data_IF_836197404583
#
_entry.id   IF_836197404583
#
_cell.length_a   1.000
_cell.length_b   1.000
_cell.length_c   1.000
_cell.angle_alpha   90.00
_cell.angle_beta   90.00
_cell.angle_gamma   90.00
#
_symmetry.space_group_name_H-M   'P 1'
#
loop_
_entity.id
_entity.type
_entity.pdbx_description
1 polymer ?
#
# COMPACT_ATOMS: atom_id res chain seq x y z
N UNK A 1 -11.13 -21.83 3.30
CA UNK A 1 -9.25 -21.61 3.45
C UNK A 1 -8.83 -22.22 4.59
N UNK A 2 -9.50 -24.13 4.92
CA UNK A 2 -9.12 -24.85 5.87
C UNK A 2 -8.23 -25.97 5.31
N UNK A 3 -7.51 -26.81 3.63
CA UNK A 3 -7.24 -27.62 3.36
C UNK A 3 -5.82 -27.41 2.60
N UNK A 4 -5.10 -26.62 2.62
CA UNK A 4 -3.71 -27.10 1.55
C UNK A 4 -2.33 -26.13 2.66
N UNK A 5 -1.92 -26.85 3.34
CA UNK A 5 -1.00 -26.85 4.07
C UNK A 5 -0.35 -27.93 4.89
N UNK A 6 -0.27 -28.83 3.88
CA UNK A 6 0.54 -29.84 3.74
C UNK A 6 1.31 -30.36 2.90
N UNK A 7 2.22 -30.71 2.21
CA UNK A 7 3.23 -31.42 1.59
C UNK A 7 4.45 -30.74 1.46
N UNK A 8 5.57 -31.74 2.34
CA UNK A 8 6.43 -31.92 2.17
C UNK A 8 7.52 -31.58 0.91
N UNK A 9 8.79 -30.55 0.85
CA UNK A 9 9.63 -30.72 0.13
C UNK A 9 10.67 -31.07 0.97
N UNK A 10 11.47 -32.61 0.10
CA UNK A 10 12.90 -32.56 0.45
C UNK A 10 13.83 -31.83 -0.84
N UNK A 11 14.94 -31.85 0.02
CA UNK A 11 16.19 -31.41 -0.53
C UNK A 11 16.80 -32.09 -2.21
N UNK A 12 17.00 -31.40 -3.08
CA UNK A 12 17.91 -31.67 -4.17
C UNK A 12 18.73 -30.11 -3.93
N UNK A 13 20.25 -30.44 -3.73
CA UNK A 13 20.89 -29.79 -4.12
C UNK A 13 21.87 -30.03 -5.81
N UNK A 14 21.58 -29.01 -6.48
CA UNK A 14 22.68 -28.91 -7.62
C UNK A 14 23.12 -28.10 -7.99
N UNK A 15 24.35 -28.32 -8.32
CA UNK A 15 25.63 -27.18 -7.86
C UNK A 15 25.54 -26.39 -9.88
N UNK A 16 25.68 -24.89 -9.61
CA UNK A 16 25.68 -23.98 -10.35
C UNK A 16 27.26 -23.10 -10.65
N UNK A 17 27.90 -23.45 -11.68
CA UNK A 17 29.17 -22.76 -11.82
C UNK A 17 29.14 -21.36 -11.82
N UNK A 18 30.63 -20.93 -11.53
CA UNK A 18 30.62 -19.50 -11.40
C UNK A 18 30.44 -19.12 -13.12
N UNK A 19 30.22 -17.80 -13.33
CA UNK A 19 31.11 -16.71 -14.18
C UNK A 19 30.15 -15.47 -14.34
N UNK A 20 30.99 -14.89 -13.53
CA UNK A 20 31.35 -13.20 -13.81
C UNK A 20 32.01 -12.04 -13.31
N UNK A 21 33.08 -11.66 -13.24
CA UNK A 21 33.51 -10.78 -12.44
C UNK A 21 32.96 -9.82 -13.02
N UNK A 22 32.28 -8.90 -12.08
CA UNK A 22 31.85 -7.30 -12.66
C UNK A 22 32.88 -6.76 -11.54
N UNK A 23 33.42 -5.56 -12.49
CA UNK A 23 34.91 -5.04 -11.70
C UNK A 23 33.71 -3.19 -11.40
N UNK A 24 33.57 -3.59 -10.03
CA UNK A 24 33.05 -2.55 -9.26
C UNK A 24 33.93 -1.07 -9.38
N UNK A 25 35.21 -1.07 -9.31
CA UNK A 25 36.17 -0.29 -9.44
C UNK A 25 36.08 0.63 -10.90
N UNK A 26 35.58 0.19 -11.60
CA UNK A 26 35.55 0.82 -13.23
C UNK A 26 34.09 2.01 -13.26
N UNK A 27 33.06 1.74 -12.10
CA UNK A 27 32.42 2.84 -12.27
C UNK A 27 32.84 4.15 -11.18
N UNK A 28 34.11 4.12 -10.46
CA UNK A 28 34.85 5.08 -9.32
C UNK A 28 35.43 5.83 -10.21
N UNK A 29 36.61 4.94 -11.13
CA UNK A 29 36.92 6.31 -11.98
C UNK A 29 35.99 6.90 -13.18
N UNK A 30 35.10 6.79 -13.29
CA UNK A 30 34.86 7.58 -14.55
C UNK A 30 33.97 8.95 -13.84
N UNK A 31 33.58 8.89 -12.78
CA UNK A 31 32.45 10.10 -11.90
C UNK A 31 33.57 10.84 -10.85
N UNK A 32 35.50 10.74 -11.34
CA UNK A 32 36.05 11.08 -10.23
C UNK A 32 36.80 11.68 -11.31
N UNK A 33 37.11 11.47 -12.76
CA UNK A 33 37.53 12.35 -14.12
C UNK A 33 36.22 13.39 -14.67
N UNK A 34 34.93 13.13 -14.21
CA UNK A 34 34.12 14.48 -14.32
C UNK A 34 34.19 15.45 -13.58
N UNK A 35 34.73 15.37 -12.41
CA UNK A 35 34.99 16.59 -11.20
C UNK A 35 36.22 17.32 -10.90
N UNK A 36 37.41 17.41 -11.95
CA UNK A 36 38.31 18.01 -11.87
C UNK A 36 38.58 18.55 -13.25
N UNK A 37 37.93 19.77 -13.35
CA UNK A 37 38.12 21.20 -14.09
C UNK A 37 37.74 22.01 -13.17
N UNK A 38 37.75 22.81 -12.46
CA UNK A 38 37.63 24.35 -11.86
C UNK A 38 38.74 24.69 -10.76
N UNK A 39 39.54 25.50 -10.77
CA UNK A 39 40.35 25.71 -9.65
C UNK A 39 40.06 26.73 -8.33
N UNK A 40 40.49 27.07 -7.68
CA UNK A 40 39.75 27.10 -6.25
C UNK A 40 40.15 28.47 -6.06
N UNK A 41 38.55 29.54 -5.01
CA UNK A 41 38.83 30.65 -4.14
C UNK A 41 39.10 30.00 -3.02
N UNK A 42 40.11 30.56 -2.37
CA UNK A 42 40.46 31.03 -0.91
C UNK A 42 39.10 31.65 -0.43
N UNK A 43 38.64 31.17 0.84
CA UNK A 43 38.95 32.04 1.99
C UNK A 43 39.19 30.97 2.93
N UNK A 44 39.56 31.18 4.00
CA UNK A 44 39.25 30.63 5.51
C UNK A 44 38.74 31.31 6.87
N UNK A 45 38.26 30.79 8.10
CA UNK A 45 38.18 31.18 8.99
C UNK A 45 36.54 31.92 9.01
N UNK A 46 35.94 30.55 9.70
CA UNK A 46 35.57 30.74 10.96
C UNK A 46 34.87 29.45 11.74
N UNK A 47 35.82 28.91 12.43
CA UNK A 47 35.42 27.71 13.46
C UNK A 47 34.23 28.34 13.90
N UNK A 48 33.24 28.03 14.64
CA UNK A 48 32.16 28.48 15.71
C UNK A 48 31.65 27.55 16.14
N UNK A 49 32.15 26.42 17.22
CA UNK A 49 31.50 25.39 17.97
C UNK A 49 29.92 25.65 18.14
N UNK A 50 29.31 24.51 17.65
CA UNK A 50 27.90 24.05 18.24
C UNK A 50 27.88 22.92 19.29
N UNK A 51 27.63 23.40 20.11
CA UNK A 51 27.28 22.28 21.68
C UNK A 51 26.16 21.50 20.80
N UNK A 52 26.05 20.15 21.41
CA UNK A 52 24.96 19.12 21.48
C UNK A 52 24.04 19.96 21.85
N UNK A 53 22.39 19.68 21.23
CA UNK A 53 21.32 20.16 21.80
C UNK A 53 20.26 19.60 21.17
N UNK A 54 19.43 18.92 21.53
CA UNK A 54 17.96 18.93 21.02
C UNK A 54 17.71 17.74 19.74
N UNK A 55 17.14 16.63 20.21
CA UNK A 55 16.49 15.32 19.52
C UNK A 55 15.28 16.01 18.99
N UNK A 56 14.21 16.57 18.94
CA UNK A 56 13.29 16.60 18.74
C UNK A 56 12.08 17.46 17.42
N UNK A 57 11.66 17.49 16.29
CA UNK A 57 11.20 17.85 15.68
C UNK A 57 11.88 17.42 14.15
N UNK A 58 11.74 16.33 13.67
CA UNK A 58 11.67 16.07 12.09
C UNK A 58 10.45 17.20 11.23
N UNK A 59 10.30 18.24 11.14
CA UNK A 59 9.36 18.77 10.65
C UNK A 59 8.98 18.19 8.98
N UNK A 60 8.33 17.25 9.33
CA UNK A 60 7.84 16.94 7.86
C UNK A 60 6.94 17.50 7.73
N UNK A 61 7.10 18.47 6.67
CA UNK A 61 5.64 19.39 6.45
C UNK A 61 5.25 18.72 4.80
N UNK A 62 4.34 18.15 5.07
CA UNK A 62 3.69 17.21 4.21
C UNK A 62 2.93 18.55 3.25
N UNK A 63 2.46 19.88 3.56
CA UNK A 63 2.70 20.65 2.69
C UNK A 63 3.64 21.26 1.60
N UNK A 64 4.65 20.85 2.01
CA UNK A 64 6.17 21.35 0.95
C UNK A 64 6.19 19.98 -0.17
N UNK A 65 5.42 18.61 0.41
CA UNK A 65 5.65 17.58 -0.19
C UNK A 65 4.16 17.93 -1.18
N UNK A 66 3.55 18.04 -1.06
CA UNK A 66 2.22 18.46 -2.23
C UNK A 66 1.38 20.07 -1.88
N UNK A 67 1.99 21.07 -2.05
CA UNK A 67 2.11 22.23 -1.80
C UNK A 67 0.89 22.81 -2.93
N UNK A 68 -0.03 23.52 -2.10
CA UNK A 68 -1.24 23.73 -2.46
C UNK A 68 -2.12 23.82 -4.24
N UNK A 69 -1.85 22.40 -4.62
CA UNK A 69 -2.73 22.39 -5.94
C UNK A 69 -3.93 21.47 -6.21
N UNK A 70 -4.70 21.94 -5.39
CA UNK A 70 -6.29 21.69 -5.75
C UNK A 70 -7.16 23.48 -6.02
N UNK A 71 -6.55 24.16 -7.78
CA UNK A 71 -7.48 24.44 -7.97
C UNK A 71 -7.61 23.73 -9.42
N UNK A 72 -8.50 23.49 -9.91
CA UNK A 72 -8.43 23.17 -11.20
C UNK A 72 -8.71 24.24 -12.76
N UNK A 73 -7.70 23.73 -13.74
CA UNK A 73 -8.31 24.18 -15.02
C UNK A 73 -6.81 24.28 -15.21
N UNK A 74 -5.70 23.30 -15.80
CA UNK A 74 -5.06 23.90 -17.16
C UNK A 74 -4.75 21.89 -18.13
N UNK A 75 -5.59 21.92 -18.75
CA UNK A 75 -5.13 21.02 -20.13
C UNK A 75 -3.58 21.44 -20.87
N UNK A 76 -3.02 20.96 -21.12
CA UNK A 76 -1.86 20.92 -21.85
C UNK A 76 -0.90 22.20 -22.07
N UNK A 77 0.13 21.75 -21.25
CA UNK A 77 1.59 21.86 -21.55
C UNK A 77 2.20 20.92 -21.13
N UNK A 78 3.21 20.28 -22.06
CA UNK A 78 4.25 19.23 -21.74
C UNK A 78 5.51 19.51 -21.20
N UNK A 79 5.45 18.73 -20.23
CA UNK A 79 5.91 19.08 -18.75
C UNK A 79 7.39 19.71 -19.46
N UNK A 80 8.44 21.00 -19.06
CA UNK A 80 9.64 20.79 -19.54
C UNK A 80 10.67 20.44 -18.78
N UNK A 81 12.02 19.73 -19.15
CA UNK A 81 13.39 19.61 -19.18
C UNK A 81 13.58 19.27 -17.50
N UNK A 82 13.31 20.46 -16.70
CA UNK A 82 13.67 20.26 -15.53
C UNK A 82 12.80 19.31 -14.37
N UNK A 83 11.44 18.84 -14.90
CA UNK A 83 10.69 17.65 -14.41
C UNK A 83 12.03 16.08 -14.52
N UNK A 84 12.19 15.94 -15.76
CA UNK A 84 13.35 14.96 -16.16
C UNK A 84 14.26 14.65 -15.35
N UNK A 85 15.00 15.81 -14.61
CA UNK A 85 16.25 15.89 -14.28
C UNK A 85 15.86 15.46 -12.80
N UNK A 86 14.97 15.82 -12.45
CA UNK A 86 14.46 15.80 -10.98
C UNK A 86 14.20 13.92 -10.35
N UNK A 87 13.36 13.65 -11.54
CA UNK A 87 13.52 12.03 -11.46
C UNK A 87 14.51 11.26 -11.86
N UNK A 88 15.58 11.92 -12.69
CA UNK A 88 17.16 11.11 -12.98
C UNK A 88 17.76 11.44 -11.58
N UNK A 89 17.41 12.22 -10.48
CA UNK A 89 18.50 12.53 -9.67
C UNK A 89 17.96 11.46 -8.54
N UNK A 90 16.33 11.40 -8.10
CA UNK A 90 15.57 10.87 -6.99
C UNK A 90 15.68 8.88 -7.42
N UNK A 91 15.82 9.07 -8.84
CA UNK A 91 16.32 7.45 -8.75
C UNK A 91 17.52 7.28 -9.08
N UNK A 92 18.65 8.00 -9.04
CA UNK A 92 20.14 7.48 -8.77
C UNK A 92 20.78 7.41 -7.11
N UNK A 93 19.91 8.33 -6.58
CA UNK A 93 20.21 8.20 -5.21
C UNK A 93 19.33 6.89 -4.24
N UNK A 94 18.25 6.97 -5.04
CA UNK A 94 17.63 5.32 -4.51
C UNK A 94 18.35 4.21 -4.71
N UNK A 95 18.93 4.15 -5.67
CA UNK A 95 19.48 2.96 -6.68
C UNK A 95 20.82 3.00 -5.45
N UNK A 96 21.84 4.04 -5.95
CA UNK A 96 22.78 4.07 -5.09
C UNK A 96 22.71 3.35 -2.87
N UNK A 97 21.85 4.12 -2.73
CA UNK A 97 21.83 4.07 -1.46
C UNK A 97 21.05 2.17 -0.70
N UNK A 98 20.07 2.06 -2.20
CA UNK A 98 19.78 0.35 -1.44
C UNK A 98 21.06 -0.30 -2.29
N UNK A 99 21.62 -0.14 -3.21
CA UNK A 99 22.93 -0.90 -3.41
C UNK A 99 24.11 -1.19 -2.10
N UNK A 100 24.22 0.00 -1.65
CA UNK A 100 24.68 -0.19 -0.41
C UNK A 100 23.82 -0.95 0.56
N UNK A 101 23.11 -0.72 0.97
CA UNK A 101 22.10 -0.97 2.20
C UNK A 101 21.52 -2.70 1.92
N UNK A 102 21.05 -2.77 0.89
CA UNK A 102 20.60 -5.00 0.89
C UNK A 102 21.92 -5.29 0.15
N UNK A 103 22.29 -5.94 1.25
CA UNK A 103 23.56 -7.01 1.12
C UNK A 103 23.69 -8.13 0.14
N UNK A 104 22.34 -8.77 0.18
CA UNK A 104 22.17 -10.20 -0.64
C UNK A 104 21.77 -9.77 -2.04
N UNK A 105 22.23 -10.03 -2.91
CA UNK A 105 22.37 -9.78 -4.41
C UNK A 105 21.21 -10.28 -5.08
N UNK A 106 20.90 -11.13 -4.79
CA UNK A 106 19.24 -11.42 -5.97
C UNK A 106 18.23 -10.26 -5.17
N UNK A 107 17.89 -9.65 -3.58
CA UNK A 107 17.25 -9.18 -3.34
C UNK A 107 17.58 -7.51 -3.87
N UNK A 108 18.72 -7.45 -3.88
CA UNK A 108 19.24 -6.20 -4.93
C UNK A 108 19.00 -6.20 -6.33
N UNK A 109 19.16 -6.86 -6.98
CA UNK A 109 18.79 -7.32 -8.35
C UNK A 109 16.69 -7.26 -8.65
N UNK A 110 16.40 -7.80 -7.44
CA UNK A 110 14.87 -7.57 -7.22
C UNK A 110 14.26 -6.52 -7.12
N UNK A 111 14.98 -5.84 -6.27
CA UNK A 111 14.77 -4.54 -5.62
C UNK A 111 14.70 -3.73 -7.17
N UNK A 112 16.18 -3.58 -7.92
CA UNK A 112 16.26 -2.72 -9.32
C UNK A 112 15.10 -3.31 -10.56
N UNK A 113 14.73 -4.71 -9.99
CA UNK A 113 13.97 -5.08 -11.41
C UNK A 113 12.57 -4.16 -11.17
N UNK A 114 12.02 -3.89 -9.74
CA UNK A 114 10.78 -3.17 -9.23
C UNK A 114 11.45 -2.11 -9.30
N UNK A 115 12.02 -1.34 -9.53
CA UNK A 115 11.92 -0.22 -9.54
C UNK A 115 11.78 0.09 -11.08
N UNK A 116 12.71 -0.63 -12.24
CA UNK A 116 12.20 -0.70 -13.70
C UNK A 116 10.78 -0.94 -14.31
N UNK A 117 10.00 -1.80 -13.50
CA UNK A 117 8.88 -2.22 -13.96
C UNK A 117 7.63 -1.08 -13.27
N UNK A 118 8.01 -0.37 -12.30
CA UNK A 118 7.54 1.03 -11.84
C UNK A 118 8.08 2.17 -12.68
N UNK A 119 8.95 2.09 -13.19
CA UNK A 119 8.67 3.18 -13.97
C UNK A 119 8.32 3.01 -15.18
N UNK A 120 8.20 1.63 -15.90
CA UNK A 120 7.29 1.02 -17.08
C UNK A 120 6.11 1.81 -16.93
N UNK A 121 5.40 1.72 -15.63
CA UNK A 121 3.99 2.33 -15.50
C UNK A 121 3.69 3.79 -15.74
N UNK A 122 5.08 4.25 -15.69
CA UNK A 122 4.80 5.99 -16.17
C UNK A 122 5.04 5.77 -17.62
N UNK A 123 6.11 4.82 -18.40
CA UNK A 123 5.98 5.23 -19.68
C UNK A 123 4.75 4.65 -20.17
N UNK A 124 3.69 3.82 -19.76
CA UNK A 124 2.72 3.38 -20.42
C UNK A 124 1.14 4.07 -19.90
N UNK A 125 1.77 5.11 -19.38
CA UNK A 125 0.58 6.49 -18.72
C UNK A 125 -0.22 6.20 -17.61
N UNK A 126 -0.27 5.13 -16.55
CA UNK A 126 -0.54 4.70 -15.57
C UNK A 126 -0.35 5.76 -14.39
N UNK A 127 0.96 6.21 -14.40
CA UNK A 127 1.39 7.17 -13.38
C UNK A 127 2.18 8.17 -13.86
N UNK A 128 2.08 8.88 -13.66
CA UNK A 128 2.83 10.72 -14.02
C UNK A 128 4.30 10.39 -13.22
N UNK A 129 4.98 11.34 -13.97
CA UNK A 129 6.62 11.50 -14.03
C UNK A 129 7.01 11.81 -12.37
N UNK A 130 6.40 12.47 -11.95
CA UNK A 130 6.20 13.16 -10.47
C UNK A 130 5.60 12.05 -9.76
N UNK A 131 5.30 11.15 -9.70
CA UNK A 131 4.51 10.22 -9.22
C UNK A 131 5.45 9.47 -8.82
N UNK A 132 6.16 9.14 -9.83
CA UNK A 132 7.77 8.25 -9.48
C UNK A 132 8.65 8.91 -8.75
N UNK A 133 9.00 10.40 -9.35
CA UNK A 133 9.74 10.84 -8.68
C UNK A 133 10.15 11.37 -6.69
N UNK A 134 8.27 11.25 -6.44
CA UNK A 134 8.10 11.45 -5.04
C UNK A 134 8.16 9.95 -4.41
N UNK A 135 7.88 8.87 -5.12
CA UNK A 135 8.31 7.92 -4.63
C UNK A 135 9.27 7.20 -4.38
N UNK A 136 10.08 7.09 -5.29
CA UNK A 136 11.52 7.42 -4.53
C UNK A 136 12.14 8.04 -3.69
N UNK A 137 11.64 9.53 -3.82
CA UNK A 137 12.49 10.19 -2.41
C UNK A 137 11.91 9.51 -1.14
N UNK A 138 10.51 9.07 -1.27
CA UNK A 138 10.08 9.14 0.16
C UNK A 138 10.60 7.26 0.47
N UNK A 139 10.96 6.82 -0.73
CA UNK A 139 11.45 5.24 -0.09
C UNK A 139 13.28 5.50 0.24
N UNK A 140 13.86 6.59 -0.20
CA UNK A 140 14.89 6.83 -0.51
C UNK A 140 15.28 7.69 1.35
N UNK A 141 14.61 8.17 1.27
CA UNK A 141 14.26 8.83 2.82
C UNK A 141 14.12 7.67 3.99
N UNK A 142 13.29 7.00 3.80
CA UNK A 142 12.97 5.87 4.50
C UNK A 142 14.25 4.78 4.65
N UNK A 143 15.14 4.90 3.45
CA UNK A 143 16.63 4.25 3.94
C UNK A 143 17.55 5.10 4.36
N UNK A 144 17.36 5.97 4.36
CA UNK A 144 18.58 7.01 4.92
C UNK A 144 18.64 7.70 6.09
N UNK A 145 16.97 7.76 6.50
CA UNK A 145 17.22 8.22 7.69
C UNK A 145 17.76 7.91 8.83
N UNK A 146 18.69 8.91 9.75
CA UNK A 146 19.62 8.41 10.89
C UNK A 146 19.05 7.74 11.98
N UNK A 147 17.59 7.40 12.00
CA UNK A 147 16.75 6.46 13.18
C UNK A 147 14.99 6.89 12.93
N UNK A 148 14.34 5.74 13.47
CA UNK A 148 13.05 6.24 13.21
C UNK A 148 12.40 4.71 14.33
N UNK A 149 11.09 4.70 14.28
CA UNK A 149 10.56 3.70 15.38
C UNK A 149 10.55 2.09 14.98
N UNK A 150 11.12 2.02 13.30
CA UNK A 150 11.14 0.60 12.83
C UNK A 150 12.65 0.99 12.61
N UNK A 151 13.20 0.10 12.70
CA UNK A 151 15.19 -0.16 12.95
C UNK A 151 15.50 -0.08 11.40
N UNK A 152 16.53 -0.12 11.20
CA UNK A 152 17.31 0.26 9.84
C UNK A 152 17.47 -1.05 8.96
N UNK A 153 17.44 -2.46 9.56
CA UNK A 153 17.44 -3.88 8.65
C UNK A 153 15.99 -3.59 8.54
N UNK A 154 14.79 -3.44 9.26
CA UNK A 154 13.31 -3.95 8.92
C UNK A 154 13.12 -2.77 7.95
N UNK A 155 13.30 -1.63 8.08
CA UNK A 155 13.41 -0.32 6.56
C UNK A 155 13.80 -0.90 5.55
N UNK A 156 14.96 -1.23 5.85
CA UNK A 156 15.15 -1.93 4.24
C UNK A 156 14.29 -2.72 3.78
N UNK A 157 14.04 -4.15 4.98
CA UNK A 157 13.05 -4.78 4.20
C UNK A 157 11.76 -4.08 4.08
N UNK A 158 11.21 -3.34 4.57
CA UNK A 158 10.18 -2.29 4.38
C UNK A 158 10.37 -1.28 2.80
N UNK A 159 11.50 -0.68 2.77
CA UNK A 159 11.62 -0.51 1.61
C UNK A 159 11.61 -1.07 0.05
N UNK A 160 12.27 -2.72 0.53
CA UNK A 160 12.12 -3.89 -0.98
C UNK A 160 10.61 -4.02 -1.22
N UNK A 161 9.99 -4.47 0.14
CA UNK A 161 8.41 -4.75 -0.37
C UNK A 161 7.45 -3.89 -0.91
N UNK A 162 7.95 -2.49 -0.37
CA UNK A 162 6.88 -1.35 -0.99
C UNK A 162 7.41 -0.86 -2.48
N UNK A 163 8.69 -1.29 -2.81
CA UNK A 163 9.14 -0.76 -4.34
C UNK A 163 8.44 -2.23 -5.05
N UNK A 164 8.33 -3.29 -4.46
CA UNK A 164 7.77 -4.62 -5.16
C UNK A 164 5.97 -3.95 -5.16
N UNK A 165 5.20 -3.74 -4.23
CA UNK A 165 4.10 -3.32 -4.22
C UNK A 165 3.49 -2.13 -4.93
N UNK A 166 4.41 -1.10 -5.49
CA UNK A 166 4.61 -0.34 -6.22
C UNK A 166 4.46 -0.69 -7.76
N UNK A 167 5.77 -1.52 -7.80
CA UNK A 167 5.57 -2.01 -9.36
C UNK A 167 4.47 -2.81 -9.58
N UNK A 168 4.12 -3.65 -8.77
CA UNK A 168 2.11 -4.54 -8.11
C UNK A 168 1.62 -4.23 -7.69
N UNK A 169 1.43 -3.36 -8.21
CA UNK A 169 -0.39 -3.12 -7.17
C UNK A 169 -1.58 -4.12 -6.51
N UNK A 170 -1.41 -4.84 -7.80
CA UNK A 170 -2.63 -5.92 -7.43
C UNK A 170 -1.74 -7.49 -6.34
N UNK A 171 -0.57 -7.14 -6.22
CA UNK A 171 -0.23 -8.41 -5.47
C UNK A 171 -0.44 -7.43 -3.86
N UNK A 172 -0.97 -6.88 -3.89
CA UNK A 172 -1.47 -6.67 -2.24
C UNK A 172 -2.48 -7.97 -1.85
N UNK A 173 -2.24 -8.41 -1.09
CA UNK A 173 -2.31 -9.40 -0.49
C UNK A 173 -3.14 -8.97 1.10
N UNK A 174 -4.24 -9.48 1.80
CA UNK A 174 -4.78 -9.72 3.19
C UNK A 174 -4.03 -10.93 3.65
N UNK A 175 -3.41 -11.75 3.08
CA UNK A 175 -3.25 -12.89 3.84
C UNK A 175 -4.65 -13.47 4.83
N UNK A 176 -4.34 -13.90 5.97
CA UNK A 176 -5.28 -14.34 6.74
C UNK A 176 -5.90 -13.25 7.42
N UNK A 177 -5.38 -11.81 7.75
CA UNK A 177 -6.02 -10.73 8.41
C UNK A 177 -7.26 -10.48 7.93
N UNK A 178 -8.63 -10.03 8.38
CA UNK A 178 -9.87 -9.36 8.08
C UNK A 178 -9.37 -7.77 7.46
N UNK A 179 -8.75 -7.26 6.93
CA UNK A 179 -8.46 -6.44 5.89
C UNK A 179 -8.60 -6.16 4.80
N UNK A 180 -9.88 -6.80 3.74
CA UNK A 180 -10.07 -7.04 2.69
C UNK A 180 -9.98 -5.50 2.29
N UNK A 181 -10.71 -4.92 2.97
CA UNK A 181 -11.33 -3.71 2.20
C UNK A 181 -9.68 -2.03 2.62
N UNK A 182 -9.49 -2.68 3.17
CA UNK A 182 -7.91 -1.30 3.58
C UNK A 182 -7.36 -1.94 2.45
N UNK A 183 -7.02 -3.23 2.46
CA UNK A 183 -5.62 -3.98 1.46
C UNK A 183 -6.25 -3.34 -0.27
N UNK A 184 -8.07 -3.71 -0.41
CA UNK A 184 -8.27 -3.06 -1.73
C UNK A 184 -8.03 -1.85 -2.10
N UNK A 185 -8.03 -1.16 -0.94
CA UNK A 185 -8.03 0.35 -0.78
C UNK A 185 -6.43 0.83 -1.01
N UNK A 186 -5.58 0.04 -0.37
CA UNK A 186 -4.28 0.01 -0.70
C UNK A 186 -3.89 0.02 -2.13
N UNK A 187 -4.58 -1.39 -3.19
CA UNK A 187 -4.05 -1.23 -4.22
C UNK A 187 -4.64 -0.43 -5.02
N UNK A 188 -5.66 0.19 -4.64
CA UNK A 188 -6.30 1.80 -5.47
C UNK A 188 -4.69 2.96 -5.32
N UNK A 189 -4.69 3.11 -3.93
CA UNK A 189 -3.32 4.15 -3.69
C UNK A 189 -2.20 3.34 -4.38
N UNK A 190 -1.79 2.28 -4.59
CA UNK A 190 -0.48 1.73 -5.23
C UNK A 190 -0.85 2.35 -6.53
N UNK A 191 -2.12 2.28 -7.12
CA UNK A 191 -2.70 2.15 -8.75
C UNK A 191 -2.14 3.80 -9.23
N UNK A 192 -2.69 4.69 -8.52
CA UNK A 192 -3.10 6.08 -9.00
C UNK A 192 -2.06 7.13 -8.24
N UNK A 193 -1.87 6.42 -6.69
CA UNK A 193 -1.25 7.62 -6.17
C UNK A 193 -0.17 6.86 -5.36
N UNK A 194 0.93 6.30 -5.59
CA UNK A 194 1.77 5.42 -4.68
C UNK A 194 3.10 6.67 -4.15
N UNK A 195 2.91 7.71 -4.59
CA UNK A 195 4.05 9.08 -3.52
C UNK A 195 3.13 9.03 -2.20
N UNK A 196 1.95 9.00 -2.52
CA UNK A 196 0.96 9.30 -1.00
C UNK A 196 1.05 8.10 -0.33
N UNK A 197 1.26 6.54 -0.29
CA UNK A 197 1.26 5.67 0.14
C UNK A 197 3.24 5.24 0.65
N UNK A 198 4.07 6.00 -0.20
CA UNK A 198 5.33 6.10 0.20
C UNK A 198 5.42 6.83 1.20
N UNK A 199 5.04 7.95 1.35
CA UNK A 199 5.16 8.78 2.18
C UNK A 199 4.40 8.49 3.66
N UNK A 200 3.22 8.24 3.63
CA UNK A 200 2.50 7.61 4.50
C UNK A 200 3.54 6.74 5.57
N UNK A 201 4.08 5.43 5.09
CA UNK A 201 4.89 4.15 5.25
C UNK A 201 5.90 5.10 5.90
N UNK A 202 6.35 6.09 5.11
CA UNK A 202 7.84 6.76 5.59
C UNK A 202 7.93 7.01 7.13
N UNK A 203 6.42 8.36 6.53
CA UNK A 203 6.42 8.73 7.70
C UNK A 203 6.24 8.16 9.32
N UNK A 204 5.45 6.91 9.49
CA UNK A 204 5.07 6.04 10.00
C UNK A 204 5.67 5.24 10.77
N UNK A 205 6.86 5.17 9.47
CA UNK A 205 8.03 4.03 10.41
C UNK A 205 8.85 4.73 10.66
N UNK A 206 9.15 6.59 10.77
CA UNK A 206 10.20 7.05 11.18
C UNK A 206 9.67 7.67 12.41
N UNK A 207 8.47 7.79 12.69
CA UNK A 207 7.85 8.64 13.51
C UNK A 207 7.19 8.03 14.58
N UNK A 208 6.33 6.84 14.07
CA UNK A 208 4.97 5.88 14.81
C UNK A 208 3.69 7.06 14.28
N UNK A 209 3.62 7.90 13.75
CA UNK A 209 2.39 8.78 13.20
C UNK A 209 2.80 9.28 12.00
N UNK A 210 1.07 9.14 11.55
CA UNK A 210 0.94 9.51 9.97
C UNK A 210 -0.02 10.52 10.06
N UNK A 211 0.38 11.89 9.42
CA UNK A 211 -0.12 12.78 8.80
C UNK A 211 -1.21 12.60 7.73
N UNK A 212 -2.58 12.32 7.70
CA UNK A 212 -3.02 12.36 6.90
C UNK A 212 -3.64 13.68 6.05
N UNK A 213 -4.17 13.49 4.55
CA UNK A 213 -4.32 14.51 3.75
C UNK A 213 -5.40 16.14 4.17
N UNK A 214 -6.35 15.60 5.58
CA UNK A 214 -6.83 16.48 5.84
C UNK A 214 -6.08 17.77 7.43
N UNK A 215 -4.73 16.93 7.26
CA UNK A 215 -3.88 17.37 8.74
C UNK A 215 -3.87 16.60 9.74
N UNK A 216 -4.51 15.87 10.11
CA UNK A 216 -4.79 14.74 11.41
C UNK A 216 -3.69 14.12 11.32
N UNK A 217 -3.29 13.76 12.18
CA UNK A 217 -2.15 13.18 13.00
C UNK A 217 -3.11 11.99 13.72
N UNK A 218 -2.71 10.79 13.14
CA UNK A 218 -2.68 9.40 13.53
C UNK A 218 -1.86 8.58 14.13
N UNK A 219 -2.43 8.23 15.24
CA UNK A 219 -1.26 7.66 15.92
C UNK A 219 -1.20 6.29 15.34
N UNK A 220 0.13 5.58 15.46
CA UNK A 220 0.18 4.29 14.97
C UNK A 220 0.94 3.16 16.18
N UNK A 221 0.42 2.03 16.46
CA UNK A 221 1.19 0.99 17.57
C UNK A 221 2.45 0.78 16.33
N UNK A 222 3.33 1.23 17.28
CA UNK A 222 4.88 1.17 16.74
C UNK A 222 5.28 -0.49 16.92
N UNK A 223 4.60 -1.60 17.90
CA UNK A 223 4.90 -2.48 17.75
C UNK A 223 4.07 -3.65 16.59
N UNK A 224 2.98 -3.43 16.52
CA UNK A 224 2.38 -3.54 14.72
C UNK A 224 2.88 -3.19 13.67
N UNK A 225 4.15 -2.09 13.59
CA UNK A 225 4.82 -1.61 13.02
C UNK A 225 5.93 -2.37 12.17
N UNK A 226 6.64 -3.65 13.51
CA UNK A 226 7.35 -4.26 13.07
C UNK A 226 7.11 -5.50 12.26
N UNK A 227 8.17 -6.35 11.72
CA UNK A 227 7.51 -7.32 10.82
C UNK A 227 7.57 -8.59 11.57
N UNK A 228 6.51 -9.24 10.94
CA UNK A 228 6.23 -10.71 11.80
C UNK A 228 6.77 -11.91 11.08
N UNK A 229 8.18 -12.02 11.78
CA UNK A 229 9.32 -12.93 11.95
C UNK A 229 8.88 -14.63 11.84
N UNK A 230 7.51 -14.83 12.84
CA UNK A 230 7.10 -15.84 13.26
C UNK A 230 6.20 -17.02 12.25
N UNK A 231 6.46 -16.01 11.06
CA UNK A 231 5.15 -16.70 9.94
C UNK A 231 5.94 -16.41 8.67
N UNK A 232 6.14 -17.24 8.03
CA UNK A 232 6.57 -18.06 6.80
C UNK A 232 5.89 -16.83 5.84
N UNK A 233 6.93 -16.04 5.06
CA UNK A 233 6.25 -15.24 3.98
C UNK A 233 6.02 -14.07 4.26
N UNK A 234 5.93 -13.44 5.46
CA UNK A 234 5.26 -12.29 5.74
C UNK A 234 6.41 -11.33 5.52
N UNK A 235 7.48 -11.71 6.08
CA UNK A 235 8.76 -11.20 6.43
C UNK A 235 9.90 -10.81 5.36
N UNK A 236 9.47 -11.23 4.35
CA UNK A 236 10.17 -11.55 2.83
C UNK A 236 10.53 -10.75 2.59
N UNK A 237 11.98 -10.56 1.52
CA UNK A 237 12.16 -9.54 0.57
C UNK A 237 11.36 -9.20 -0.65
N UNK A 238 10.91 -10.58 -1.05
CA UNK A 238 9.95 -10.80 -2.09
C UNK A 238 8.36 -11.23 -1.71
N UNK A 239 7.32 -10.49 -1.79
CA UNK A 239 6.05 -11.04 -1.35
C UNK A 239 5.57 -12.19 -1.73
N UNK A 240 4.99 -13.10 -1.20
CA UNK A 240 4.29 -14.17 -1.62
C UNK A 240 3.36 -13.65 -1.92
N UNK A 241 2.36 -14.85 -2.92
CA UNK A 241 1.14 -14.40 -3.67
C UNK A 241 0.56 -15.23 -2.37
N UNK A 242 -0.94 -14.41 -1.77
CA UNK A 242 -1.62 -14.55 -0.63
C UNK A 242 -1.22 -14.89 0.76
N UNK A 243 -0.07 -14.19 0.83
CA UNK A 243 0.07 -14.10 2.06
C UNK A 243 0.92 -12.22 2.58
N UNK A 244 0.31 -11.86 3.64
CA UNK A 244 0.74 -10.29 3.83
C UNK A 244 1.71 -9.87 3.85
N UNK A 245 2.27 -9.90 2.54
CA UNK A 245 3.63 -9.27 3.04
C UNK A 245 3.74 -7.62 3.92
N UNK A 246 5.17 -7.53 4.64
CA UNK A 246 5.76 -6.27 5.44
C UNK A 246 5.06 -5.22 4.99
N UNK A 247 5.21 -4.85 3.98
CA UNK A 247 4.53 -3.57 3.13
C UNK A 247 3.28 -3.70 3.29
N UNK A 248 2.27 -4.75 2.87
CA UNK A 248 0.92 -4.51 3.09
C UNK A 248 0.96 -4.58 4.59
N UNK A 249 1.77 -5.11 5.65
CA UNK A 249 1.17 -5.50 6.52
C UNK A 249 1.25 -3.39 7.70
N UNK A 250 2.26 -2.88 7.12
CA UNK A 250 2.52 -2.04 7.44
C UNK A 250 1.06 -0.55 6.75
N UNK A 251 0.63 -0.80 5.69
CA UNK A 251 -0.07 0.57 4.90
C UNK A 251 -1.67 -0.45 5.28
N UNK A 252 -1.62 -1.56 5.65
CA UNK A 252 -2.81 -1.83 6.21
C UNK A 252 -2.88 -0.87 7.57
N UNK A 253 -1.87 -1.09 8.42
CA UNK A 253 -2.54 -0.86 9.82
C UNK A 253 -2.06 1.04 9.82
N UNK A 254 -1.51 1.41 9.04
CA UNK A 254 -1.89 3.09 9.28
C UNK A 254 -3.22 3.21 8.24
N UNK A 255 -3.94 2.75 7.24
CA UNK A 255 -5.24 2.80 6.57
C UNK A 255 -6.52 2.85 7.56
N UNK A 256 -5.97 1.30 8.55
CA UNK A 256 -7.34 0.78 9.59
C UNK A 256 -6.98 2.01 10.23
N UNK A 257 -5.90 2.52 10.91
CA UNK A 257 -6.26 3.70 12.13
C UNK A 257 -6.60 4.93 11.64
N UNK A 258 -6.04 5.23 10.24
CA UNK A 258 -6.71 6.53 9.97
C UNK A 258 -7.99 6.38 9.74
N UNK A 259 -8.55 5.45 9.15
CA UNK A 259 -10.24 5.23 9.48
C UNK A 259 -10.85 5.42 10.90
N UNK A 260 -10.20 4.61 11.81
CA UNK A 260 -10.96 3.90 13.27
C UNK A 260 -10.43 4.67 14.25
N UNK A 261 -9.94 5.64 14.26
CA UNK A 261 -9.57 7.12 15.05
C UNK A 261 -10.50 8.16 14.41
N UNK A 262 -10.93 7.96 13.72
CA UNK A 262 -12.34 9.13 13.64
C UNK A 262 -13.78 9.15 13.41
N UNK A 263 -13.95 7.53 13.72
CA UNK A 263 -15.38 6.86 13.52
C UNK A 263 -16.37 7.61 14.26
N UNK A 264 -16.28 8.59 15.47
CA UNK A 264 -17.16 9.58 15.83
C UNK A 264 -16.52 10.24 16.71
N UNK A 265 -16.58 11.57 17.15
CA UNK A 265 -16.41 12.48 18.36
C UNK A 265 -16.59 11.90 19.74
N UNK A 266 -17.53 11.27 19.89
CA UNK A 266 -18.24 10.72 21.13
C UNK A 266 -17.82 9.49 22.11
N UNK A 267 -17.43 8.17 20.63
CA UNK A 267 -16.73 7.40 20.98
C UNK A 267 -15.48 7.56 20.11
N UNK A 268 -14.39 6.98 21.93
CA UNK A 268 -12.81 7.49 21.44
C UNK A 268 -12.25 6.82 20.56
N UNK A 269 -11.86 7.70 19.97
CA UNK A 269 -10.60 7.15 18.34
C UNK A 269 -10.18 5.92 19.19
N UNK A 270 -10.48 4.82 18.06
CA UNK A 270 -9.90 3.07 18.37
C UNK A 270 -8.21 3.62 17.80
N UNK A 271 -7.41 2.82 18.63
CA UNK A 271 -5.86 2.56 18.04
C UNK A 271 -6.36 1.36 17.69
N UNK A 272 -5.93 0.40 16.20
CA UNK A 272 -6.00 -0.54 16.09
C UNK A 272 -4.44 -1.24 15.91
N UNK A 273 -4.36 -2.08 16.43
CA UNK A 273 -2.70 -3.34 16.54
C UNK A 273 -3.13 -4.53 16.08
N UNK A 274 -2.36 -4.96 16.10
CA UNK A 274 -1.67 -6.37 15.69
C UNK A 274 -0.60 -6.84 16.50
N UNK A 275 -0.97 -7.93 16.73
CA UNK A 275 -0.63 -9.16 17.81
C UNK A 275 0.40 -10.01 16.79
N UNK A 276 2.06 -9.90 17.31
CA UNK A 276 2.96 -11.29 16.64
C UNK A 276 2.15 -12.51 16.94
N UNK A 277 1.46 -12.99 17.97
CA UNK A 277 1.36 -13.58 18.52
C UNK A 277 -0.03 -14.08 17.72
N UNK A 278 -0.56 -15.68 17.15
CA UNK A 278 -1.50 -15.88 16.48
C UNK A 278 -1.85 -17.29 16.86
N UNK A 279 -3.06 -17.45 16.88
CA UNK A 279 -3.95 -19.04 16.95
C UNK A 279 -4.98 -19.10 16.09
N UNK A 280 -4.84 -20.63 15.66
CA UNK A 280 -6.11 -20.95 14.76
C UNK A 280 -7.46 -19.85 14.63
N UNK A 281 -7.89 -19.42 15.70
CA UNK A 281 -8.95 -18.75 16.33
C UNK A 281 -8.93 -17.41 16.48
N UNK A 282 -7.25 -17.08 16.36
CA UNK A 282 -6.81 -15.32 16.21
C UNK A 282 -5.64 -15.05 15.03
N UNK A 283 -6.14 -14.20 14.62
CA UNK A 283 -5.39 -13.32 13.84
C UNK A 283 -4.68 -12.41 14.13
N UNK A 284 -4.54 -11.88 15.26
CA UNK A 284 -3.89 -11.02 16.41
C UNK A 284 -4.51 -9.65 16.11
N UNK A 285 -5.05 -9.60 15.40
CA UNK A 285 -6.11 -8.26 15.03
C UNK A 285 -7.11 -7.60 16.42
N UNK A 286 -6.53 -6.24 16.57
CA UNK A 286 -6.99 -5.42 18.10
C UNK A 286 -7.72 -4.29 17.71
N UNK A 287 -8.74 -3.91 18.45
CA UNK A 287 -8.92 -2.67 19.04
C UNK A 287 -8.86 -2.18 20.21
N UNK A 288 -8.47 -1.10 20.71
CA UNK A 288 -8.30 -0.40 21.94
C UNK A 288 -9.08 0.80 22.02
N UNK A 289 -9.96 1.04 22.71
CA UNK A 289 -10.04 2.54 22.95
C UNK A 289 -9.12 3.95 23.17
N UNK A 290 -8.59 4.32 22.71
CA UNK A 290 -7.52 5.22 23.41
C UNK A 290 -8.02 6.39 24.57
N UNK A 291 -8.81 6.12 25.40
CA UNK A 291 -9.16 7.12 26.02
C UNK A 291 -8.58 6.54 27.40
N UNK A 292 -9.08 5.06 27.73
CA UNK A 292 -8.50 4.79 28.67
C UNK A 292 -7.71 3.19 28.63
N UNK A 293 -7.48 2.76 26.84
CA UNK A 293 -7.00 1.43 26.80
C UNK A 293 -7.30 0.05 27.07
N UNK A 294 -8.96 0.09 27.33
CA UNK A 294 -9.47 -1.20 27.07
C UNK A 294 -9.30 -1.58 25.93
N UNK A 295 -9.54 -3.00 25.82
CA UNK A 295 -9.90 -3.55 24.59
C UNK A 295 -11.86 -3.58 24.15
N UNK A 296 -11.71 -3.14 22.42
CA UNK A 296 -12.77 -3.06 22.62
C UNK A 296 -13.81 -4.04 22.11
N UNK A 297 -15.21 -4.01 22.05
CA UNK A 297 -16.55 -5.38 22.46
C UNK A 297 -17.41 -4.55 21.55
N UNK A 298 -17.91 -5.84 20.74
CA UNK A 298 -19.41 -5.66 20.43
C UNK A 298 -20.27 -5.42 21.08
N UNK A 299 -20.84 -4.12 21.26
CA UNK A 299 -22.22 -3.02 22.26
C UNK A 299 -21.90 -4.15 23.83
N UNK A 300 -23.32 -4.18 24.32
CA UNK A 300 -22.99 -4.74 25.84
C UNK A 300 -22.24 -6.32 25.91
N UNK A 301 -21.51 -6.80 24.37
CA UNK A 301 -21.63 -8.06 24.82
C UNK A 301 -19.38 -8.18 25.55
N UNK A 302 -18.90 -9.06 26.37
CA UNK A 302 -17.83 -9.17 26.58
C UNK A 302 -17.04 -9.85 25.38
N UNK A 303 -17.33 -9.77 24.31
CA UNK A 303 -16.44 -10.73 23.07
C UNK A 303 -15.61 -9.59 22.21
N UNK A 304 -14.23 -9.33 22.54
CA UNK A 304 -13.45 -8.71 22.12
C UNK A 304 -13.49 -8.62 20.56
N UNK A 305 -13.87 -7.08 19.59
CA UNK A 305 -13.66 -7.18 18.36
C UNK A 305 -12.26 -7.81 17.86
N UNK A 306 -11.94 -8.61 16.79
CA UNK A 306 -10.59 -9.19 16.59
C UNK A 306 -10.72 -8.78 15.38
N UNK A 307 -11.23 -7.98 14.90
CA UNK A 307 -11.32 -7.56 13.05
C UNK A 307 -11.29 -5.72 13.24
N UNK A 308 -10.94 -5.40 12.29
CA UNK A 308 -11.10 -4.09 11.60
C UNK A 308 -12.79 -3.03 11.79
N UNK A 309 -13.62 -4.03 11.86
CA UNK A 309 -14.66 -3.50 11.79
C UNK A 309 -15.71 -2.75 11.04
N UNK A 310 -14.42 -1.93 10.03
CA UNK A 310 -14.40 -1.17 8.88
C UNK A 310 -15.98 -1.63 7.70
N UNK A 311 -16.40 -0.17 7.83
CA UNK A 311 -18.09 -0.40 6.67
C UNK A 311 -17.10 0.24 5.19
N UNK A 312 -18.14 -0.41 4.45
CA UNK A 312 -18.10 0.10 2.96
C UNK A 312 -18.19 1.88 2.66
N UNK A 313 -18.91 2.37 3.79
CA UNK A 313 -19.03 3.44 4.01
C UNK A 313 -17.48 4.40 4.72
N UNK A 314 -17.40 3.79 5.28
CA UNK A 314 -15.78 4.12 5.62
C UNK A 314 -14.31 4.07 4.84
N UNK A 315 -14.84 3.47 4.13
CA UNK A 315 -14.07 3.19 3.02
C UNK A 315 -13.96 4.40 1.70
N UNK A 316 -15.53 4.39 2.01
CA UNK A 316 -15.33 5.77 0.45
C UNK A 316 -14.78 7.04 1.09
N UNK A 317 -15.33 7.09 2.71
CA UNK A 317 -14.50 8.19 3.03
C UNK A 317 -13.19 8.10 3.18
N UNK A 318 -12.33 7.47 3.18
CA UNK A 318 -11.13 7.33 3.11
C UNK A 318 -10.46 7.64 1.84
N UNK A 319 -11.47 7.02 0.26
CA UNK A 319 -10.80 6.98 -0.42
C UNK A 319 -11.23 8.96 -0.72
N UNK A 320 -12.02 9.42 -0.84
CA UNK A 320 -12.09 10.61 -0.77
C UNK A 320 -11.42 11.52 -0.19
N UNK A 321 -10.53 11.35 1.10
CA UNK A 321 -9.70 12.01 1.62
C UNK A 321 -8.41 11.90 1.09
N UNK A 322 -7.83 10.76 0.82
CA UNK A 322 -6.68 10.46 0.05
C UNK A 322 -7.01 10.50 -1.64
N UNK A 323 -7.33 10.68 -2.08
CA UNK A 323 -7.68 10.39 -3.73
C UNK A 323 -8.52 11.84 -4.02
N UNK A 324 -9.46 12.00 -3.44
CA UNK A 324 -10.33 13.15 -3.61
C UNK A 324 -11.76 12.69 -4.52
N UNK A 325 -11.33 11.31 -4.94
CA UNK A 325 -12.34 10.59 -5.42
C UNK A 325 -13.45 10.35 -4.89
N UNK A 326 -14.89 10.93 -5.81
CA UNK A 326 -16.01 10.08 -4.97
C UNK A 326 -16.50 8.73 -5.87
N UNK A 327 -17.47 7.89 -5.58
CA UNK A 327 -17.79 6.48 -6.12
C UNK A 327 -17.18 5.74 -6.96
N UNK A 328 -15.84 5.47 -5.49
CA UNK A 328 -15.32 4.57 -6.48
C UNK A 328 -14.97 3.11 -5.46
N UNK A 329 -16.13 3.13 -4.44
CA UNK A 329 -17.30 1.39 -3.82
C UNK A 329 -18.26 1.42 -4.53
N UNK A 330 -18.19 0.28 -5.38
CA UNK A 330 -19.69 -0.19 -6.10
C UNK A 330 -20.50 -1.32 -5.21
N UNK A 331 -21.47 -1.25 -4.78
CA UNK A 331 -22.37 -2.19 -4.04
C UNK A 331 -23.71 -2.36 -4.60
N UNK A 332 -24.29 -3.61 -4.47
CA UNK A 332 -25.45 -3.36 -4.95
C UNK A 332 -27.17 -3.21 -4.59
N UNK A 333 -28.10 -2.66 -5.10
CA UNK A 333 -29.05 -1.70 -4.49
C UNK A 333 -29.59 -0.94 -5.06
N UNK A 334 -30.57 -0.69 -4.71
CA UNK A 334 -31.80 0.16 -5.89
C UNK A 334 -31.84 1.61 -5.04
N UNK A 335 -31.18 2.24 -4.15
CA UNK A 335 -31.38 3.40 -3.87
C UNK A 335 -30.39 4.93 -3.95
N UNK A 336 -30.69 5.72 -4.04
CA UNK A 336 -30.12 7.32 -4.11
C UNK A 336 -28.87 6.86 -2.87
N UNK A 337 -27.57 7.26 -3.56
CA UNK A 337 -26.44 7.69 -2.86
C UNK A 337 -27.03 8.41 -1.14
N UNK A 338 -25.96 8.42 -0.29
CA UNK A 338 -26.02 8.81 1.30
C UNK A 338 -24.97 8.96 1.52
N UNK A 339 -24.15 7.88 1.28
CA UNK A 339 -22.70 7.65 1.74
C UNK A 339 -21.60 7.38 1.53
N UNK A 340 -21.54 8.40 0.09
CA UNK A 340 -20.01 7.97 -0.86
C UNK A 340 -20.27 6.56 -1.77
N UNK A 341 -21.40 5.85 -1.08
CA UNK A 341 -21.32 4.59 -2.48
C UNK A 341 -21.54 4.44 -3.64
N UNK A 342 -21.42 3.83 -4.60
CA UNK A 342 -22.01 3.69 -5.70
C UNK A 342 -23.31 2.30 -5.41
N UNK A 343 -24.47 2.70 -5.79
CA UNK A 343 -25.51 1.32 -5.66
C UNK A 343 -25.69 0.87 -7.34
N UNK A 344 -25.56 -0.13 -7.28
CA UNK A 344 -25.57 -0.79 -8.84
C UNK A 344 -26.87 -1.87 -8.69
N UNK A 345 -27.73 -1.26 -9.66
CA UNK A 345 -29.32 -1.86 -9.86
C UNK A 345 -29.25 -3.27 -10.72
N UNK A 346 -27.81 -2.97 -12.07
CA UNK A 346 -27.78 -4.04 -12.82
C UNK A 346 -26.53 -4.60 -13.36
N UNK A 347 -26.30 -5.69 -14.28
CA UNK A 347 -24.82 -6.07 -15.04
C UNK A 347 -24.58 -5.12 -15.75
N UNK A 348 -25.11 -4.22 -16.40
CA UNK A 348 -25.23 -3.01 -17.82
C UNK A 348 -24.90 -1.79 -16.62
N UNK A 349 -25.26 -1.44 -15.92
CA UNK A 349 -24.85 -0.33 -15.26
C UNK A 349 -23.34 -0.72 -14.35
N UNK A 350 -23.30 -1.81 -13.61
CA UNK A 350 -21.57 -2.12 -13.24
C UNK A 350 -20.82 -2.46 -14.78
N UNK A 351 -21.03 -2.23 -15.59
CA UNK A 351 -19.99 -2.86 -16.84
C UNK A 351 -19.68 -0.93 -17.23
N UNK A 352 -20.87 -0.08 -17.29
CA UNK A 352 -21.18 0.99 -17.14
C UNK A 352 -19.92 1.77 -16.73
N UNK A 353 -20.30 1.57 -15.47
CA UNK A 353 -19.44 1.85 -14.03
C UNK A 353 -18.00 2.19 -14.11
N UNK A 354 -17.79 0.68 -14.48
CA UNK A 354 -15.78 0.27 -15.13
C UNK A 354 -15.93 0.72 -16.17
N UNK A 355 -16.36 0.56 -17.20
CA UNK A 355 -16.03 1.69 -18.50
C UNK A 355 -15.64 3.07 -18.53
N UNK A 356 -16.42 4.17 -17.63
CA UNK A 356 -16.22 5.18 -17.11
C UNK A 356 -14.91 5.77 -16.08
N UNK A 357 -14.99 4.76 -14.98
CA UNK A 357 -13.84 4.38 -14.15
C UNK A 357 -12.59 4.41 -15.21
N UNK A 358 -12.68 3.54 -16.29
CA UNK A 358 -11.04 3.35 -16.51
C UNK A 358 -10.77 4.49 -17.85
N UNK A 359 -12.06 4.83 -18.09
CA UNK A 359 -11.73 6.27 -19.30
C UNK A 359 -11.42 7.15 -18.37
N UNK A 360 -11.87 7.68 -16.84
CA UNK A 360 -10.82 8.43 -16.24
C UNK A 360 -9.82 8.16 -15.30
N UNK A 361 -9.20 7.25 -15.82
CA UNK A 361 -7.84 6.68 -14.85
C UNK A 361 -8.58 6.37 -13.57
N UNK A 362 -9.47 5.70 -13.22
CA UNK A 362 -9.99 5.55 -12.06
C UNK A 362 -10.02 4.18 -11.43
N UNK A 363 -9.59 3.29 -12.05
CA UNK A 363 -9.60 1.75 -11.72
C UNK A 363 -8.39 1.81 -10.47
N UNK A 364 -8.27 0.89 -9.86
CA UNK A 364 -9.49 -0.03 -9.51
C UNK A 364 -10.53 0.45 -9.34
N UNK A 365 -12.24 0.43 -9.64
CA UNK A 365 -12.88 0.15 -8.27
C UNK A 365 -13.24 -0.84 -7.59
N UNK A 366 -13.62 -0.62 -6.01
CA UNK A 366 -13.47 -1.33 -4.77
C UNK A 366 -15.02 -2.17 -5.23
N UNK A 367 -15.23 -3.17 -4.91
CA UNK A 367 -16.28 -3.88 -4.91
C UNK A 367 -17.01 -4.86 -3.80
N UNK A 368 -18.10 -4.29 -3.28
CA UNK A 368 -18.05 -5.61 -1.96
C UNK A 368 -19.05 -6.81 -2.53
N UNK A 369 -18.74 -8.06 -2.43
CA UNK A 369 -19.16 -9.26 -2.80
C UNK A 369 -19.64 -10.16 -1.51
N UNK A 370 -20.15 -11.34 -1.88
CA UNK A 370 -20.28 -12.43 -1.07
C UNK A 370 -19.10 -13.04 -0.96
N UNK A 371 -17.44 -13.17 -0.64
CA UNK A 371 -16.59 -14.10 -0.79
C UNK A 371 -17.09 -15.76 -0.42
N UNK A 372 -18.16 -15.90 0.18
CA UNK A 372 -18.63 -17.28 -0.14
C UNK A 372 -19.24 -17.70 -1.69
N UNK A 373 -19.09 -16.75 -2.72
CA UNK A 373 -19.46 -17.36 -4.07
C UNK A 373 -18.88 -18.49 -4.39
N UNK A 374 -19.01 -19.46 -4.95
CA UNK A 374 -17.83 -20.69 -5.64
C UNK A 374 -17.27 -20.10 -6.59
N UNK A 375 -17.53 -18.67 -7.19
CA UNK A 375 -16.80 -17.97 -8.18
C UNK A 375 -15.20 -17.92 -7.55
N UNK A 376 -15.32 -17.17 -6.39
CA UNK A 376 -14.15 -17.29 -5.20
C UNK A 376 -13.24 -18.73 -5.25
N UNK A 377 -13.61 -19.92 -5.25
CA UNK A 377 -12.85 -21.16 -5.09
C UNK A 377 -12.48 -21.07 -3.74
N UNK A 378 -13.35 -21.26 -2.44
CA UNK A 378 -13.09 -21.23 -1.17
C UNK A 378 -12.35 -19.83 0.11
N UNK A 379 -13.31 -18.83 -0.13
CA UNK A 379 -13.06 -17.78 0.94
C UNK A 379 -13.64 -18.38 1.94
N UNK A 380 -14.56 -18.73 1.72
CA UNK A 380 -15.38 -18.97 2.88
C UNK A 380 -16.01 -20.54 2.59
N UNK A 381 -16.88 -20.74 3.98
CA UNK A 381 -18.11 -21.78 3.77
C UNK A 381 -19.40 -21.58 3.14
N UNK A 382 -19.15 -22.54 2.28
CA UNK A 382 -20.87 -22.28 1.43
C UNK A 382 -21.88 -21.91 2.71
N UNK A 383 -23.09 -20.72 2.43
CA UNK A 383 -23.59 -20.33 2.93
C UNK A 383 -23.79 -19.02 4.51
N UNK A 384 -22.50 -19.30 4.33
CA UNK A 384 -21.81 -17.55 5.25
C UNK A 384 -22.08 -16.74 4.58
N UNK A 385 -22.54 -15.78 4.90
CA UNK A 385 -23.23 -14.26 4.65
C UNK A 385 -21.53 -13.72 4.62
N UNK A 386 -20.55 -14.05 4.43
CA UNK A 386 -19.16 -13.22 4.17
C UNK A 386 -18.72 -12.05 3.24
N UNK A 387 -19.06 -10.96 4.10
CA UNK A 387 -18.34 -9.67 2.79
C UNK A 387 -17.05 -10.08 2.85
N UNK A 388 -16.78 -9.29 1.51
CA UNK A 388 -15.22 -9.48 1.04
C UNK A 388 -15.31 -8.68 0.01
N UNK A 389 -14.17 -7.26 0.04
CA UNK A 389 -14.16 -5.96 -1.25
C UNK A 389 -13.08 -6.94 -1.67
N UNK A 390 -13.44 -6.42 -3.13
CA UNK A 390 -12.53 -6.70 -4.42
C UNK A 390 -12.11 -5.70 -5.04
N UNK A 391 -11.08 -5.50 -5.35
CA UNK A 391 -10.84 -4.68 -6.96
C UNK A 391 -10.74 -5.07 -8.21
N UNK A 392 -11.88 -4.14 -8.98
CA UNK A 392 -12.24 -4.27 -10.24
C UNK A 392 -11.24 -3.29 -10.65
N UNK A 393 -10.53 -4.18 -11.87
CA UNK A 393 -9.32 -3.36 -12.51
C UNK A 393 -9.87 -2.89 -13.90
N UNK A 394 -10.40 -3.50 -14.60
CA UNK A 394 -10.70 -3.49 -16.37
C UNK A 394 -12.28 -4.02 -16.41
N UNK A 395 -12.84 -3.75 -17.76
CA UNK A 395 -13.54 -4.50 -18.09
C UNK A 395 -13.72 -4.69 -20.28
N UNK A 396 -13.75 -6.09 -20.68
CA UNK A 396 -13.36 -6.01 -21.43
C UNK A 396 -15.07 -6.14 -22.89
N UNK A 397 -15.70 -4.89 -22.80
CA UNK A 397 -16.50 -5.02 -23.55
C UNK A 397 -17.06 -5.76 -24.68
N UNK A 398 -15.72 -6.51 -25.60
CA UNK A 398 -16.28 -7.61 -26.66
C UNK A 398 -16.50 -9.00 -26.14
N UNK A 399 -15.89 -9.33 -25.15
CA UNK A 399 -15.84 -10.73 -24.05
C UNK A 399 -17.19 -10.32 -22.90
N UNK A 400 -17.16 -9.17 -22.38
CA UNK A 400 -18.47 -8.94 -21.42
C UNK A 400 -17.79 -9.47 -20.09
N UNK A 401 -16.29 -9.44 -19.85
CA UNK A 401 -15.55 -9.71 -19.28
C UNK A 401 -14.68 -9.07 -17.91
N UNK A 402 -14.98 -8.88 -16.95
CA UNK A 402 -14.53 -8.39 -15.49
C UNK A 402 -13.03 -8.66 -15.31
N UNK A 403 -11.92 -7.82 -15.33
CA UNK A 403 -10.74 -8.27 -14.34
C UNK A 403 -11.32 -7.83 -13.23
N UNK A 404 -10.65 -8.43 -12.26
CA UNK A 404 -11.16 -8.65 -10.86
C UNK A 404 -9.48 -8.83 -10.12
N UNK A 405 -8.79 -8.15 -9.23
CA UNK A 405 -7.82 -8.39 -8.32
C UNK A 405 -8.31 -8.69 -6.93
N UNK A 406 -8.10 -10.10 -6.37
CA UNK A 406 -8.94 -10.71 -5.14
C UNK A 406 -7.35 -10.66 -3.78
N UNK A 407 -7.32 -10.28 -2.88
CA UNK A 407 -7.11 -9.51 -1.63
C UNK A 407 -6.51 -11.24 -1.26
N UNK A 408 -6.83 -12.21 -1.30
CA UNK A 408 -6.72 -13.50 -1.51
C UNK A 408 -5.41 -13.95 -2.02
N UNK A 409 -4.65 -13.45 -2.60
CA UNK A 409 -3.61 -13.67 -3.62
C UNK A 409 -4.17 -13.69 -5.15
N UNK A 410 -2.84 -13.61 -6.08
CA UNK A 410 -3.15 -13.96 -7.60
C UNK A 410 -3.58 -14.84 -8.03
N UNK A 411 -3.28 -15.76 -7.22
CA UNK A 411 -4.13 -16.82 -7.35
C UNK A 411 -5.50 -17.16 -7.48
N UNK A 412 -6.33 -16.39 -6.90
CA UNK A 412 -7.34 -16.43 -6.71
C UNK A 412 -7.95 -15.24 -7.57
N UNK A 413 -7.37 -14.23 -8.09
CA UNK A 413 -8.05 -13.54 -9.16
C UNK A 413 -8.71 -14.12 -10.44
N UNK A 414 -10.17 -13.51 -10.75
CA UNK A 414 -10.68 -14.07 -11.38
C UNK A 414 -11.32 -13.08 -13.03
N UNK A 415 -11.54 -13.66 -13.83
CA UNK A 415 -12.37 -12.87 -15.19
C UNK A 415 -13.49 -13.39 -15.37
N UNK A 416 -14.38 -13.59 -14.49
CA UNK A 416 -16.03 -13.77 -15.05
C UNK A 416 -16.82 -12.44 -15.57
N UNK A 417 -17.73 -13.60 -16.33
CA UNK A 417 -18.65 -11.86 -17.32
C UNK A 417 -18.90 -11.46 -16.27
N UNK A 418 -19.51 -10.20 -17.03
CA UNK A 418 -20.02 -9.23 -16.01
C UNK A 418 -21.53 -9.51 -14.97
N UNK A 419 -22.46 -10.48 -15.40
CA UNK A 419 -23.59 -11.11 -15.19
C UNK A 419 -23.10 -12.03 -14.45
N UNK A 420 -22.16 -12.65 -14.54
CA UNK A 420 -21.34 -13.41 -13.19
C UNK A 420 -21.25 -13.00 -11.63
N UNK A 421 -20.09 -12.09 -12.23
CA UNK A 421 -19.85 -11.20 -11.52
C UNK A 421 -21.16 -10.36 -10.50
N UNK A 422 -21.75 -9.35 -11.48
CA UNK A 422 -22.86 -8.72 -10.51
C UNK A 422 -23.86 -9.61 -9.53
N UNK A 423 -23.93 -10.87 -10.07
CA UNK A 423 -24.89 -12.11 -8.83
C UNK A 423 -23.66 -12.14 -7.49
N UNK A 424 -22.65 -12.01 -7.42
CA UNK A 424 -21.79 -11.81 -6.43
C UNK A 424 -22.10 -10.74 -5.07
N UNK A 425 -22.27 -9.57 -5.71
CA UNK A 425 -22.20 -8.40 -5.35
C UNK A 425 -23.50 -8.43 -4.36
N UNK A 426 -23.43 -8.19 -2.88
CA UNK A 426 -24.11 -7.83 -1.40
C UNK A 426 -24.77 -6.34 -1.53
N UNK A 427 -25.90 -7.05 -1.43
CA UNK A 427 -27.27 -5.74 -0.86
C UNK A 427 -26.29 -4.98 0.17
N UNK A 428 -26.38 -3.34 0.43
CA UNK A 428 -25.81 -2.65 1.06
C UNK A 428 -26.55 -2.88 2.59
N UNK A 429 -28.20 -3.23 2.48
CA UNK A 429 -29.13 -3.40 3.41
C UNK A 429 -29.02 -4.66 3.98
N UNK A 430 -28.91 -5.90 3.37
CA UNK A 430 -28.41 -7.11 3.76
C UNK A 430 -27.48 -7.22 5.33
N UNK A 431 -26.95 -6.62 5.11
CA UNK A 431 -25.98 -6.60 7.18
C UNK A 431 -26.86 -6.74 8.55
N UNK A 432 -27.64 -6.66 7.99
CA UNK A 432 -28.28 -6.82 9.70
C UNK A 432 -29.14 -7.72 9.79
N UNK A 433 -28.92 -8.93 9.03
CA UNK A 433 -29.64 -10.55 8.89
C UNK A 433 -28.69 -11.43 9.82
#
# INVERSE_FOLDING_TARGET
MQKHFDSDISQAQTEAKSSSNFDIVSLYQDINQSRNSGQPLRDSDKLATIKSGDSTHLDINFDNFYGSALKSNDQSKIPSDHNQVKIAESREHLALDAAFLITDTNEQAAFQANMKTFEARQKSGEISSLEVAKTYQAVDQLLTAPGGVVNLQDRVLLAQNFMHLAAHPSESDQGIYDTCNVTALQEKLLTGHPSKAAAAITEGALTGNYTAPDGKVIKLDTASMQPIHNFDGEAEATPLDGVRSYGTQVLNHILVNEITQRVTDEHNSMLYTQKHERSKDDRGERLYSMRDGSEMTFGDSDKAIRSPGLTSKDIAGAIKRHTGEEGSILVKGSKADTDGRVQIESSEELAKAIEVAKKENRTPLLVEVNGADPIFKGGFADGQHASHVLSVRDYDVRTKTVTVSNQWGKDNDIQPSVDAFYKTMINALDKNT
#
